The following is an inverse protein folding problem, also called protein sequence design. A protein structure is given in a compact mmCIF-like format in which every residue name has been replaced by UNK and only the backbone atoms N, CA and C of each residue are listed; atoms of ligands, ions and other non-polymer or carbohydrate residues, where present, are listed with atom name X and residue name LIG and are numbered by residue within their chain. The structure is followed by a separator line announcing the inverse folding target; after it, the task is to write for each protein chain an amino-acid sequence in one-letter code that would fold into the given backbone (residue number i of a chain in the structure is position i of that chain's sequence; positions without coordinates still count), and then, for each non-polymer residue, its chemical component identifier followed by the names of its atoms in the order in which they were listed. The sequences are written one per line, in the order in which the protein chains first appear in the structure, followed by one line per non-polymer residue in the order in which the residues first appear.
data_IF_267772460310
#
_entry.id   IF_267772460310
#
_cell.length_a   1.000
_cell.length_b   1.000
_cell.length_c   1.000
_cell.angle_alpha   90.00
_cell.angle_beta   90.00
_cell.angle_gamma   90.00
#
_symmetry.space_group_name_H-M   'P 1'
#
loop_
_entity.id
_entity.type
_entity.pdbx_description
1 polymer ?
#
# COMPACT_ATOMS: atom_id res chain seq x y z
N UNK A 1 24.17 18.02 1.68
CA UNK A 1 23.16 18.60 1.98
C UNK A 1 22.00 17.89 1.20
N UNK A 2 20.65 17.14 2.22
CA UNK A 2 19.62 16.96 1.00
C UNK A 2 18.91 17.71 0.25
N UNK A 3 18.73 16.90 -1.02
CA UNK A 3 18.26 17.95 -2.09
C UNK A 3 16.43 17.65 -1.35
N UNK A 4 16.08 18.85 -1.22
CA UNK A 4 14.61 19.18 -0.83
C UNK A 4 13.88 18.99 -2.03
N UNK A 5 12.63 17.74 -2.55
CA UNK A 5 11.78 18.18 -3.65
C UNK A 5 10.53 18.08 -3.72
N UNK A 6 9.74 18.57 -4.31
CA UNK A 6 8.33 19.11 -4.39
C UNK A 6 7.73 17.66 -4.58
N UNK A 7 6.63 18.04 -3.90
CA UNK A 7 5.66 16.55 -4.22
C UNK A 7 4.37 17.60 -4.66
N UNK A 8 4.09 17.33 -6.14
CA UNK A 8 2.59 17.97 -6.50
C UNK A 8 1.78 17.29 -6.90
N UNK A 9 0.28 16.74 -6.10
CA UNK A 9 -0.84 15.72 -6.05
C UNK A 9 -1.44 16.54 -6.74
N UNK A 10 -2.25 16.71 -7.68
CA UNK A 10 -3.94 16.38 -8.37
C UNK A 10 -4.79 16.48 -7.69
N UNK A 11 -5.37 17.51 -6.72
CA UNK A 11 -6.47 16.38 -6.09
C UNK A 11 -8.14 17.13 -6.15
N UNK A 12 -8.81 16.69 -5.70
CA UNK A 12 -10.26 17.05 -5.98
C UNK A 12 -10.47 18.69 -4.73
N UNK A 13 -11.26 19.96 -5.46
CA UNK A 13 -11.11 20.42 -4.63
C UNK A 13 -11.81 20.33 -3.54
N UNK A 14 -12.64 19.58 -2.94
CA UNK A 14 -13.20 19.40 -1.80
C UNK A 14 -12.65 18.49 -1.03
N UNK A 15 -11.55 17.85 -1.53
CA UNK A 15 -10.86 16.81 -0.64
C UNK A 15 -9.89 17.57 -0.19
N UNK A 16 -9.53 18.58 -0.95
CA UNK A 16 -8.39 19.77 -0.41
C UNK A 16 -8.71 20.53 0.65
N UNK A 17 -9.91 21.02 0.14
CA UNK A 17 -10.27 21.68 1.85
C UNK A 17 -10.64 20.77 2.87
N UNK A 18 -11.49 19.86 2.91
CA UNK A 18 -11.62 19.03 3.91
C UNK A 18 -10.63 18.77 4.44
N UNK A 19 -9.27 18.02 3.95
CA UNK A 19 -8.32 17.98 4.77
C UNK A 19 -6.92 18.64 5.05
N UNK A 20 -7.33 19.84 4.38
CA UNK A 20 -6.72 20.97 5.35
C UNK A 20 -7.50 21.41 6.28
N UNK A 21 -8.63 21.46 6.38
CA UNK A 21 -9.44 22.06 8.17
C UNK A 21 -9.15 20.95 9.11
N UNK A 22 -9.11 19.45 8.65
CA UNK A 22 -8.56 18.45 9.60
C UNK A 22 -7.51 18.71 9.72
N UNK A 23 -6.08 18.88 8.82
CA UNK A 23 -4.53 19.10 9.52
C UNK A 23 -5.06 20.59 10.72
N UNK A 24 -5.69 21.33 10.25
CA UNK A 24 -5.80 22.80 11.47
C UNK A 24 -6.50 22.28 12.17
N UNK A 25 -7.62 21.52 12.37
CA UNK A 25 -8.03 20.89 14.29
C UNK A 25 -7.29 20.63 14.80
N UNK A 26 -6.03 19.62 13.79
CA UNK A 26 -5.20 18.74 14.95
C UNK A 26 -3.77 19.75 15.53
N UNK A 27 -3.83 21.13 14.63
CA UNK A 27 -2.96 22.00 14.91
C UNK A 27 -1.52 21.80 13.85
N UNK A 28 -1.44 20.89 12.96
CA UNK A 28 -0.88 20.42 11.44
C UNK A 28 -0.97 20.85 10.39
N UNK A 29 0.23 21.27 9.52
CA UNK A 29 0.22 21.69 8.07
C UNK A 29 -0.23 20.41 7.33
N UNK A 30 -0.99 20.27 6.29
CA UNK A 30 -1.25 19.24 5.04
C UNK A 30 0.25 18.63 4.78
N UNK A 31 1.23 19.63 4.85
CA UNK A 31 2.99 19.14 4.64
C UNK A 31 3.12 18.31 5.59
N UNK A 32 3.05 18.59 6.76
CA UNK A 32 3.66 17.67 8.01
C UNK A 32 3.00 16.20 7.83
N UNK A 33 1.58 16.27 7.38
CA UNK A 33 0.74 15.00 7.89
C UNK A 33 0.94 14.22 6.43
N UNK A 34 1.73 14.13 5.51
CA UNK A 34 2.03 14.01 4.06
C UNK A 34 3.09 13.60 4.56
N UNK A 35 4.41 14.46 4.81
CA UNK A 35 5.71 13.70 5.50
C UNK A 35 5.63 12.94 6.33
N UNK A 36 4.72 13.25 7.39
CA UNK A 36 4.44 11.69 8.60
C UNK A 36 4.34 10.19 7.53
N UNK A 37 3.18 10.61 6.70
CA UNK A 37 2.72 9.43 6.56
C UNK A 37 3.49 8.59 5.33
N UNK A 38 4.13 9.49 4.70
CA UNK A 38 5.30 9.24 3.39
C UNK A 38 6.43 8.68 4.39
N UNK A 39 6.79 8.98 5.64
CA UNK A 39 8.14 8.16 6.62
C UNK A 39 7.41 6.93 7.01
N UNK A 40 6.43 6.63 7.24
CA UNK A 40 5.64 5.79 8.41
C UNK A 40 5.72 4.74 6.68
N UNK A 41 4.84 5.17 5.83
CA UNK A 41 4.78 4.08 4.65
C UNK A 41 5.79 3.84 3.90
N UNK A 42 6.93 4.47 3.50
CA UNK A 42 8.20 3.87 3.83
C UNK A 42 8.94 3.18 4.29
N UNK A 43 9.00 2.58 6.12
CA UNK A 43 9.70 2.59 6.76
C UNK A 43 8.75 1.28 7.17
N UNK A 44 7.44 0.90 7.26
CA UNK A 44 6.81 0.16 7.46
C UNK A 44 6.17 -1.24 6.17
N UNK A 45 6.31 -0.30 5.44
CA UNK A 45 5.41 -0.70 3.65
C UNK A 45 4.18 -1.41 4.23
N UNK A 46 3.60 -0.55 5.00
CA UNK A 46 1.35 -0.90 5.29
C UNK A 46 1.42 0.70 5.07
N UNK A 47 0.12 0.85 4.98
CA UNK A 47 -1.02 1.88 4.94
C UNK A 47 -1.31 2.00 6.62
N UNK A 48 -1.35 3.08 7.24
CA UNK A 48 -1.87 3.21 8.34
C UNK A 48 -3.39 3.23 8.80
N UNK A 49 -3.98 2.64 7.78
CA UNK A 49 -5.67 2.35 7.52
C UNK A 49 -5.47 1.09 7.03
N UNK A 50 -6.88 0.09 6.98
CA UNK A 50 -6.74 -0.98 6.25
C UNK A 50 -7.04 -0.90 4.81
N UNK A 51 -6.24 -1.38 4.36
CA UNK A 51 -5.88 -0.73 2.74
C UNK A 51 -5.99 -2.72 2.22
N UNK A 52 -7.49 -3.21 2.40
CA UNK A 52 -7.83 -4.39 2.15
C UNK A 52 -7.90 -5.04 0.63
N UNK A 53 -7.52 -4.16 -0.37
CA UNK A 53 -7.78 -3.98 -1.87
C UNK A 53 -6.64 -4.64 -2.63
N UNK A 54 -6.41 -6.28 -2.80
CA UNK A 54 -5.57 -6.76 -3.76
C UNK A 54 -4.96 -6.16 -4.75
N UNK A 55 -3.59 -6.23 -5.04
CA UNK A 55 -3.29 -5.41 -6.52
C UNK A 55 -3.89 -6.15 -7.37
N UNK A 56 -4.05 -5.92 -8.59
CA UNK A 56 -3.99 -6.56 -9.92
C UNK A 56 -3.08 -8.22 -10.32
N UNK A 57 -1.91 -8.02 -9.67
CA UNK A 57 -1.36 -8.92 -9.62
C UNK A 57 -2.00 -10.23 -8.82
N UNK A 58 -2.59 -9.54 -7.97
CA UNK A 58 -2.70 -10.31 -6.37
C UNK A 58 -3.83 -11.06 -6.92
N UNK A 59 -5.17 -10.28 -7.45
CA UNK A 59 -6.34 -10.75 -8.12
C UNK A 59 -6.30 -11.32 -8.88
N UNK A 60 -5.56 -11.66 -9.59
CA UNK A 60 -5.41 -12.42 -10.88
C UNK A 60 -4.49 -13.87 -10.69
N UNK A 61 -3.61 -13.78 -9.05
CA UNK A 61 -3.02 -15.06 -8.66
C UNK A 61 -4.39 -15.70 -8.12
N UNK A 62 -4.98 -14.77 -7.42
CA UNK A 62 -6.69 -15.21 -6.62
C UNK A 62 -7.38 -15.63 -7.75
N UNK A 63 -7.84 -15.13 -8.50
CA UNK A 63 -8.90 -15.94 -9.59
C UNK A 63 -8.33 -17.12 -10.25
N UNK A 64 -7.06 -16.92 -10.57
CA UNK A 64 -6.18 -18.72 -10.72
C UNK A 64 -6.16 -19.64 -9.97
N UNK A 65 -6.44 -19.60 -8.52
CA UNK A 65 -6.29 -20.45 -7.46
C UNK A 65 -7.57 -21.03 -7.53
N UNK A 66 -8.95 -19.97 -7.43
CA UNK A 66 -10.37 -20.16 -7.60
C UNK A 66 -10.19 -21.02 -8.90
N UNK A 67 -9.88 -21.02 -10.09
CA UNK A 67 -10.08 -21.61 -11.42
C UNK A 67 -9.67 -22.77 -11.40
N UNK A 68 -9.46 -23.15 -9.89
CA UNK A 68 -8.87 -25.07 -9.23
C UNK A 68 -7.76 -25.32 -10.55
N UNK A 69 -6.88 -24.48 -11.60
CA UNK A 69 -6.11 -25.20 -12.25
C UNK A 69 -4.14 -25.10 -11.60
N UNK A 70 -4.03 -24.53 -9.73
CA UNK A 70 -3.43 -24.95 -10.09
C UNK A 70 -2.59 -25.90 -9.64
N UNK A 71 -1.48 -25.73 -9.41
CA UNK A 71 -0.13 -27.06 -9.16
C UNK A 71 -0.39 -28.13 -7.95
N UNK A 72 -0.98 -29.00 -8.10
CA UNK A 72 -0.61 -29.51 -6.73
C UNK A 72 0.12 -30.31 -6.28
N UNK A 73 1.08 -30.65 -5.26
CA UNK A 73 1.97 -31.54 -4.42
C UNK A 73 1.41 -32.77 -4.03
N UNK A 74 2.20 -34.20 -3.80
CA UNK A 74 1.72 -35.32 -3.20
C UNK A 74 2.25 -34.97 -1.50
N UNK A 75 3.19 -34.41 -1.42
CA UNK A 75 3.45 -34.56 0.01
C UNK A 75 4.14 -32.51 0.20
N UNK A 76 3.85 -32.34 1.79
CA UNK A 76 4.87 -30.98 1.39
C UNK A 76 6.44 -30.68 1.48
N UNK A 77 6.87 -32.04 1.50
CA UNK A 77 8.59 -32.47 1.06
C UNK A 77 8.60 -32.03 -0.33
N UNK A 78 7.54 -32.97 -1.25
CA UNK A 78 7.68 -32.33 -2.84
C UNK A 78 7.39 -30.89 -3.08
N UNK A 79 6.90 -29.90 -2.04
CA UNK A 79 6.31 -28.86 -2.53
C UNK A 79 7.68 -27.86 -2.21
N UNK A 80 7.77 -27.89 -1.06
CA UNK A 80 9.38 -27.60 -0.59
C UNK A 80 10.56 -27.80 -1.89
N UNK A 81 10.95 -28.92 -1.81
CA UNK A 81 11.82 -29.39 -3.08
C UNK A 81 11.71 -28.63 -4.10
N UNK A 82 10.24 -28.79 -4.87
CA UNK A 82 9.96 -27.79 -6.05
C UNK A 82 10.24 -26.62 -6.25
N UNK A 83 9.72 -25.79 -5.05
CA UNK A 83 9.73 -24.50 -5.03
C UNK A 83 11.65 -23.54 -4.53
N UNK A 84 11.94 -24.67 -4.39
CA UNK A 84 13.43 -24.32 -3.82
C UNK A 84 13.56 -23.51 -2.52
N UNK A 85 12.05 -23.60 -1.66
CA UNK A 85 12.36 -23.25 -0.07
C UNK A 85 13.01 -24.23 0.40
#
# INVERSE_FOLDING_TARGET
MSKAEVLMLRIDSNLKKEAFEAAEAMGLTISDVLRMFLVCFASEKKFPFDYEVPNAVTLAAIEEAESGKLKSYDSVDDFFKKMKL
#
